data_IF_303657777576
#
_entry.id   IF_303657777576
#
_cell.length_a   1.000
_cell.length_b   1.000
_cell.length_c   1.000
_cell.angle_alpha   90.00
_cell.angle_beta   90.00
_cell.angle_gamma   90.00
#
_symmetry.space_group_name_H-M   'P 1'
#
loop_
_entity.id
_entity.type
_entity.pdbx_description
1 polymer ?
#
# COMPACT_ATOMS: atom_id res chain seq x y z
N UNK A 1 5.20 12.23 23.02
CA UNK A 1 3.75 11.89 22.85
C UNK A 1 3.60 11.05 23.81
N UNK A 2 2.06 10.47 25.11
CA UNK A 2 2.59 9.28 25.29
C UNK A 2 2.19 7.96 24.79
N UNK A 3 2.41 7.31 25.42
CA UNK A 3 2.24 5.73 24.78
C UNK A 3 0.39 5.48 23.93
N UNK A 4 -0.21 5.78 25.00
CA UNK A 4 -1.80 5.48 24.34
C UNK A 4 -2.14 5.73 23.32
N UNK A 5 -1.65 7.36 22.90
CA UNK A 5 -1.86 8.26 22.04
C UNK A 5 -1.03 8.06 20.94
N UNK A 6 0.03 7.99 21.07
CA UNK A 6 1.06 7.41 20.02
C UNK A 6 0.24 5.96 19.12
N UNK A 7 -0.32 4.65 20.18
CA UNK A 7 -0.96 3.67 19.45
C UNK A 7 -2.14 4.17 18.74
N UNK A 8 -3.16 4.90 19.53
CA UNK A 8 -4.17 5.52 18.52
C UNK A 8 -3.36 6.42 17.32
N UNK A 9 -2.62 6.66 17.20
CA UNK A 9 -2.05 7.76 16.00
C UNK A 9 -1.70 6.72 14.80
N UNK A 10 -1.00 5.73 15.18
CA UNK A 10 -0.35 4.86 14.60
C UNK A 10 -1.53 3.97 13.43
N UNK A 11 -2.84 3.56 14.73
CA UNK A 11 -3.95 3.05 14.07
C UNK A 11 -4.50 3.43 13.43
N UNK A 12 -4.83 4.81 13.34
CA UNK A 12 -5.68 5.97 12.54
C UNK A 12 -4.90 6.34 11.25
N UNK A 13 -3.82 6.59 11.73
CA UNK A 13 -3.00 6.99 10.15
C UNK A 13 -2.71 5.50 9.26
N UNK A 14 -2.40 4.70 10.13
CA UNK A 14 -2.64 2.99 9.56
C UNK A 14 -3.75 2.80 8.75
N UNK A 15 -5.01 3.11 9.30
CA UNK A 15 -5.83 2.46 8.51
C UNK A 15 -6.56 4.10 7.29
N UNK A 16 -5.99 5.05 7.64
CA UNK A 16 -6.30 5.60 6.37
C UNK A 16 -5.50 5.52 5.02
N UNK A 17 -4.15 4.81 4.94
CA UNK A 17 -3.47 4.34 4.26
C UNK A 17 -4.22 2.84 3.51
N UNK A 18 -4.22 1.48 4.62
CA UNK A 18 -4.74 0.33 4.33
C UNK A 18 -5.77 0.82 3.61
N UNK A 19 -7.11 1.59 3.57
CA UNK A 19 -8.22 2.22 2.95
C UNK A 19 -8.08 2.03 1.55
N UNK A 20 -7.02 2.91 1.39
CA UNK A 20 -6.97 3.16 -0.38
C UNK A 20 -6.66 2.16 -0.93
N UNK A 21 -7.74 2.35 -2.04
CA UNK A 21 -8.14 1.46 -3.41
C UNK A 21 -6.58 1.31 -4.22
N UNK A 22 -6.69 0.20 -4.61
CA UNK A 22 -5.56 -0.27 -5.29
C UNK A 22 -5.20 -1.89 -5.36
N UNK A 23 -3.90 -2.01 -6.74
CA UNK A 23 -3.71 -3.18 -7.07
C UNK A 23 -3.72 -4.15 -5.47
N UNK A 24 -3.53 -4.18 -4.19
CA UNK A 24 -3.50 -5.08 -3.04
C UNK A 24 -4.86 -5.69 -3.14
N UNK A 25 -6.00 -4.27 -2.57
CA UNK A 25 -7.27 -4.30 -2.44
C UNK A 25 -7.96 -5.07 -3.55
N UNK A 26 -7.62 -4.79 -4.92
CA UNK A 26 -7.59 -5.50 -6.09
C UNK A 26 -7.64 -7.10 -6.44
N UNK A 27 -6.69 -7.19 -6.06
CA UNK A 27 -6.50 -8.97 -5.65
C UNK A 27 -7.16 -9.13 -4.90
N UNK A 28 -7.14 -8.75 -3.51
CA UNK A 28 -7.72 -9.30 -2.43
C UNK A 28 -9.47 -9.52 -2.61
N UNK A 29 -10.06 -8.46 -3.72
CA UNK A 29 -11.24 -8.69 -3.46
C UNK A 29 -11.08 -10.31 -4.74
N UNK A 30 -10.50 -9.93 -5.90
CA UNK A 30 -10.74 -11.23 -6.89
C UNK A 30 -10.46 -12.41 -5.98
N UNK A 31 -9.71 -12.54 -5.46
CA UNK A 31 -9.30 -13.90 -4.59
C UNK A 31 -10.38 -14.13 -3.36
N UNK A 32 -10.54 -13.45 -2.46
CA UNK A 32 -11.86 -13.26 -1.46
C UNK A 32 -13.01 -13.97 -2.51
N UNK A 33 -13.45 -13.29 -3.57
CA UNK A 33 -14.69 -14.52 -4.18
C UNK A 33 -14.20 -16.02 -3.97
N UNK A 34 -12.85 -16.62 -4.66
CA UNK A 34 -12.57 -17.81 -4.25
C UNK A 34 -12.80 -18.44 -3.00
N UNK A 35 -12.00 -17.30 -2.19
CA UNK A 35 -11.56 -18.31 -0.88
C UNK A 35 -11.93 -17.44 0.27
N UNK A 36 -12.40 -17.13 1.10
CA UNK A 36 -13.44 -15.52 2.25
C UNK A 36 -12.04 -15.29 2.99
N UNK A 37 -11.03 -16.30 3.01
CA UNK A 37 -9.95 -16.06 4.13
C UNK A 37 -8.68 -15.88 3.31
N UNK A 38 -8.78 -15.70 1.83
CA UNK A 38 -7.85 -15.27 1.06
C UNK A 38 -6.89 -13.76 1.29
N UNK A 39 -7.42 -13.07 2.18
CA UNK A 39 -7.28 -11.39 2.15
C UNK A 39 -5.96 -11.48 3.40
N UNK A 40 -6.04 -12.69 4.75
CA UNK A 40 -5.05 -13.28 5.18
C UNK A 40 -3.50 -13.64 4.27
N UNK A 41 -3.85 -14.65 4.14
CA UNK A 41 -2.52 -14.77 2.68
C UNK A 41 -2.12 -13.42 2.16
N UNK A 42 -3.07 -12.64 1.33
CA UNK A 42 -2.53 -11.73 1.05
C UNK A 42 -2.17 -10.53 1.99
N UNK A 43 -2.64 -10.25 3.16
CA UNK A 43 -1.87 -10.10 4.22
C UNK A 43 -0.97 -9.90 4.66
N UNK A 44 -0.04 -11.34 4.60
CA UNK A 44 0.91 -12.47 4.62
C UNK A 44 1.73 -11.71 3.78
N UNK A 45 1.35 -11.85 2.63
CA UNK A 45 2.63 -11.34 1.72
C UNK A 45 3.06 -10.25 1.70
N UNK A 46 1.81 -8.93 2.16
CA UNK A 46 2.37 -7.69 2.30
C UNK A 46 2.91 -7.38 3.49
N UNK A 47 2.71 -8.12 4.23
CA UNK A 47 3.67 -8.02 5.71
C UNK A 47 4.93 -8.18 5.31
N UNK A 48 5.26 -9.60 3.92
CA UNK A 48 6.62 -9.89 3.80
C UNK A 48 7.69 -8.70 3.19
N UNK A 49 6.79 -7.75 2.56
CA UNK A 49 7.26 -6.65 1.96
C UNK A 49 7.66 -5.18 2.95
N UNK A 50 6.76 -5.15 3.59
CA UNK A 50 6.44 -4.09 4.71
C UNK A 50 7.38 -3.97 5.83
N UNK A 51 7.44 -5.19 6.50
CA UNK A 51 8.12 -5.11 7.94
C UNK A 51 9.86 -4.95 7.50
N UNK A 52 10.64 -5.48 6.29
CA UNK A 52 11.29 -5.48 5.86
C UNK A 52 11.89 -3.32 5.59
N UNK A 53 10.86 -3.44 5.07
CA UNK A 53 10.63 -1.81 5.01
C UNK A 53 10.90 -1.03 6.23
N UNK A 54 10.09 -1.31 7.10
CA UNK A 54 9.88 -0.49 8.52
C UNK A 54 11.38 -0.75 9.10
N UNK A 55 11.93 -2.20 8.67
CA UNK A 55 13.10 -1.99 9.59
C UNK A 55 14.22 -0.92 8.91
N UNK A 56 14.55 -1.65 7.96
CA UNK A 56 15.06 -0.49 6.93
C UNK A 56 14.99 0.84 7.69
N UNK A 57 13.67 1.49 7.82
CA UNK A 57 13.02 2.71 8.27
C UNK A 57 13.82 3.20 9.67
N UNK A 58 13.74 2.37 10.30
CA UNK A 58 14.09 2.26 11.44
C UNK A 58 15.70 2.20 11.59
N UNK A 59 16.57 1.60 10.92
CA UNK A 59 17.29 1.66 11.09
C UNK A 59 18.26 2.92 10.35
N UNK A 60 17.87 3.66 9.00
CA UNK A 60 18.49 4.84 8.49
C UNK A 60 17.81 5.84 8.38
N UNK A 61 16.49 5.49 8.61
CA UNK A 61 15.53 6.64 8.03
C UNK A 61 15.76 8.30 8.90
N UNK A 62 16.24 8.47 10.04
CA UNK A 62 16.95 9.55 10.74
C UNK A 62 17.94 10.41 9.34
N UNK A 63 19.06 9.36 8.54
CA UNK A 63 20.05 10.11 7.42
C UNK A 63 19.46 9.88 6.32
N UNK A 64 18.33 9.80 5.70
CA UNK A 64 17.56 9.58 4.75
C UNK A 64 16.99 11.21 4.61
N UNK A 65 18.43 11.68 3.64
CA UNK A 65 18.16 13.02 2.90
C UNK A 65 17.59 12.79 1.16
N UNK A 66 16.32 12.35 1.45
CA UNK A 66 15.48 12.04 0.29
C UNK A 66 15.66 12.81 -0.97
N UNK A 67 16.25 13.99 -1.04
CA UNK A 67 16.52 14.80 -2.51
C UNK A 67 16.43 14.65 -3.52
N UNK A 68 18.00 14.12 -4.82
CA UNK A 68 17.04 13.91 -6.05
C UNK A 68 16.49 12.20 -5.89
N UNK A 69 16.65 11.60 -4.81
CA UNK A 69 16.51 9.90 -4.51
C UNK A 69 14.78 9.70 -4.84
N UNK A 70 13.88 10.63 -4.03
CA UNK A 70 12.84 10.98 -4.03
C UNK A 70 12.11 11.49 -5.29
N UNK A 71 12.63 12.36 -6.13
CA UNK A 71 12.11 12.36 -7.38
C UNK A 71 12.45 11.65 -8.51
N UNK A 72 13.45 10.30 -9.00
CA UNK A 72 13.32 9.49 -9.16
C UNK A 72 12.52 7.94 -8.24
N UNK A 73 12.34 7.78 -7.72
CA UNK A 73 11.23 7.14 -6.80
C UNK A 73 9.64 7.53 -7.57
N UNK A 74 9.44 8.93 -7.38
CA UNK A 74 8.00 9.15 -7.49
C UNK A 74 7.91 9.17 -8.65
N UNK A 75 9.17 9.76 -9.76
CA UNK A 75 8.51 9.42 -11.34
C UNK A 75 8.15 7.79 -11.89
N UNK A 76 9.01 6.87 -11.60
CA UNK A 76 9.20 5.85 -11.82
C UNK A 76 8.16 5.03 -10.97
N UNK A 77 7.41 5.44 -10.02
CA UNK A 77 6.14 5.51 -9.54
C UNK A 77 5.02 5.35 -10.08
N UNK A 78 4.99 6.92 -10.37
CA UNK A 78 3.72 7.14 -11.71
C UNK A 78 3.54 7.07 -12.85
N UNK A 79 4.77 6.53 -13.59
CA UNK A 79 5.21 5.61 -14.40
C UNK A 79 4.64 3.95 -14.09
N UNK A 80 4.67 3.23 -13.42
CA UNK A 80 3.92 2.16 -13.16
C UNK A 80 2.61 2.32 -12.82
N UNK A 81 1.80 3.18 -11.72
CA UNK A 81 0.90 3.35 -11.90
C UNK A 81 -0.10 3.63 -13.16
N UNK A 82 0.66 4.53 -14.14
CA UNK A 82 -0.35 4.66 -15.39
C UNK A 82 -0.30 3.12 -16.14
N UNK A 83 0.71 2.75 -16.25
CA UNK A 83 0.54 1.13 -16.75
C UNK A 83 -0.49 0.11 -16.05
N UNK A 84 -0.29 0.18 -15.04
CA UNK A 84 -1.19 -0.53 -14.11
C UNK A 84 -2.90 -0.53 -14.46
N UNK A 85 -3.16 1.01 -14.25
CA UNK A 85 -4.33 1.65 -14.98
C UNK A 85 -4.89 0.68 -16.08
N UNK A 86 -3.79 1.21 -17.16
CA UNK A 86 -4.19 0.91 -18.95
C UNK A 86 -4.46 -0.66 -18.57
N UNK A 87 -3.60 -1.52 -17.69
CA UNK A 87 -4.13 -2.56 -17.85
C UNK A 87 -5.42 -3.62 -17.45
N UNK A 88 -5.77 -2.49 -16.43
CA UNK A 88 -7.00 -2.71 -15.57
C UNK A 88 -8.15 -2.36 -16.89
N UNK A 89 -7.64 -1.44 -17.40
CA UNK A 89 -9.09 -0.72 -18.34
C UNK A 89 -8.57 -1.66 -19.63
N UNK A 90 -7.83 -2.18 -20.36
CA UNK A 90 -7.90 -3.20 -21.33
C UNK A 90 -8.38 -4.48 -20.84
N UNK A 91 -8.94 -5.32 -19.96
CA UNK A 91 -9.36 -6.30 -19.42
C UNK A 91 -8.25 -7.74 -20.25
N UNK A 92 -7.11 -6.81 -19.02
CA UNK A 92 -5.94 -7.68 -19.32
C UNK A 92 -5.82 -8.47 -18.08
N UNK A 93 -7.14 -9.43 -18.20
CA UNK A 93 -7.44 -10.50 -16.91
C UNK A 93 -7.29 -11.64 -17.34
N UNK A 94 -5.81 -11.70 -18.19
CA UNK A 94 -5.46 -13.08 -18.11
C UNK A 94 -5.84 -13.59 -16.26
N UNK A 95 -5.94 -15.02 -16.16
CA UNK A 95 -5.66 -15.35 -15.47
C UNK A 95 -4.60 -15.49 -14.71
N UNK A 96 -4.16 -14.36 -13.11
CA UNK A 96 -3.22 -14.15 -13.02
C UNK A 96 -3.26 -15.60 -12.31
N UNK A 97 -2.09 -16.61 -12.31
CA UNK A 97 -1.68 -17.74 -11.64
C UNK A 97 -1.35 -18.04 -10.15
N UNK A 98 -1.37 -16.31 -9.67
CA UNK A 98 -0.93 -15.89 -8.68
C UNK A 98 -1.47 -15.68 -7.58
N UNK A 99 -1.54 -16.56 -6.41
CA UNK A 99 -2.57 -16.40 -5.39
C UNK A 99 -2.05 -16.14 -3.56
N UNK A 100 -2.92 -15.77 -2.40
CA UNK A 100 -2.81 -15.49 -1.14
C UNK A 100 -1.25 -14.56 -1.27
N UNK A 101 -0.01 -15.04 -0.26
CA UNK A 101 1.10 -14.89 -0.24
C UNK A 101 1.81 -13.79 -1.43
N UNK A 102 1.56 -14.94 -2.62
CA UNK A 102 2.35 -14.49 -3.43
C UNK A 102 1.72 -12.98 -4.00
N UNK A 103 0.58 -12.80 -4.91
CA UNK A 103 -0.31 -11.90 -4.79
C UNK A 103 0.22 -10.65 -3.76
N UNK A 104 -0.30 -11.29 -2.81
CA UNK A 104 0.53 -10.35 -0.91
C UNK A 104 1.73 -9.06 -1.57
N UNK A 105 2.71 -10.72 -1.64
CA UNK A 105 4.34 -10.05 -2.18
C UNK A 105 4.37 -9.03 -3.45
N UNK A 106 3.98 -9.40 -4.64
CA UNK A 106 3.93 -9.04 -5.87
C UNK A 106 3.32 -7.73 -5.63
N UNK A 107 1.90 -7.39 -5.13
CA UNK A 107 0.85 -6.58 -5.36
C UNK A 107 1.56 -5.03 -4.32
N UNK A 108 2.21 -5.70 -3.51
CA UNK A 108 3.02 -4.70 -2.32
C UNK A 108 4.18 -3.99 -3.48
N UNK A 109 5.36 -4.88 -3.50
CA UNK A 109 6.68 -4.29 -4.15
C UNK A 109 6.17 -3.90 -5.76
N UNK A 110 5.83 -3.91 -6.15
CA UNK A 110 5.01 -3.06 -7.88
C UNK A 110 3.89 -1.73 -7.46
N UNK A 111 3.50 -1.79 -6.59
CA UNK A 111 2.52 -0.63 -5.87
C UNK A 111 3.83 0.49 -5.39
N UNK A 112 3.83 1.88 -6.35
CA UNK A 112 4.28 2.57 -5.83
C UNK A 112 3.97 3.73 -4.74
N UNK A 113 2.42 3.64 -5.01
CA UNK A 113 1.80 4.30 -4.24
C UNK A 113 2.15 3.67 -2.11
N UNK A 114 2.44 2.13 -2.55
CA UNK A 114 2.47 1.36 -1.19
C UNK A 114 3.86 2.41 -1.05
N UNK A 115 5.16 2.50 -1.60
CA UNK A 115 6.34 2.75 -1.80
C UNK A 115 6.65 4.13 -1.09
N UNK A 116 5.65 4.90 -1.83
CA UNK A 116 5.69 6.82 -1.00
C UNK A 116 5.31 6.75 -0.20
N UNK A 117 3.92 6.25 0.17
CA UNK A 117 3.38 6.36 1.82
C UNK A 117 4.67 5.52 2.16
N UNK A 118 5.12 4.49 2.46
CA UNK A 118 6.06 4.47 3.03
C UNK A 118 7.43 5.24 3.16
N UNK A 119 7.53 5.76 2.29
CA UNK A 119 8.86 6.85 2.35
C UNK A 119 8.32 7.74 3.09
N UNK A 120 7.27 8.47 3.49
CA UNK A 120 6.29 9.67 3.34
C UNK A 120 5.75 9.71 4.89
N UNK A 121 4.43 9.19 4.82
CA UNK A 121 3.82 9.04 6.23
C UNK A 121 4.31 7.31 7.09
N UNK A 122 4.49 6.82 6.50
CA UNK A 122 5.20 5.50 7.18
C UNK A 122 6.46 6.05 7.69
N UNK A 123 7.34 6.75 7.33
CA UNK A 123 8.50 7.14 7.55
C UNK A 123 8.12 7.89 8.86
N UNK A 124 7.19 8.96 8.89
CA UNK A 124 6.66 9.65 10.10
C UNK A 124 6.22 9.04 11.42
N UNK A 125 5.69 7.57 11.22
CA UNK A 125 5.29 6.77 11.74
C UNK A 125 6.96 5.98 12.63
N UNK A 126 7.65 5.22 11.41
CA UNK A 126 8.52 4.99 12.13
C UNK A 126 9.51 5.80 13.40
N UNK A 127 9.42 7.41 12.98
CA UNK A 127 10.03 8.35 13.49
C UNK A 127 9.50 8.72 14.91
N UNK A 128 8.17 8.98 15.13
CA UNK A 128 6.91 8.38 16.20
C UNK A 128 7.75 7.41 17.04
N UNK A 129 7.69 5.97 16.80
CA UNK A 129 7.80 4.83 17.13
C UNK A 129 9.30 4.72 17.88
N UNK A 130 10.20 5.77 17.55
CA UNK A 130 11.74 5.42 17.84
C UNK A 130 11.65 6.32 19.21
N UNK A 131 10.69 7.35 20.03
CA UNK A 131 10.63 8.09 20.91
C UNK A 131 10.46 6.93 22.32
N UNK A 132 10.07 5.63 21.83
CA UNK A 132 9.52 5.06 22.89
C UNK A 132 10.01 3.56 22.64
N UNK A 133 11.85 3.94 21.82
CA UNK A 133 12.53 3.01 21.51
C UNK A 133 12.05 1.56 20.70
N UNK A 134 12.74 0.42 20.73
CA UNK A 134 12.27 -0.87 20.74
C UNK A 134 10.83 -1.44 20.81
N UNK A 135 10.43 -0.90 22.52
CA UNK A 135 8.90 -1.37 22.50
C UNK A 135 7.89 -0.60 21.49
N UNK A 136 8.11 0.48 21.11
CA UNK A 136 7.88 1.49 20.32
C UNK A 136 7.62 0.98 18.81
N UNK A 137 8.65 0.46 18.50
CA UNK A 137 8.60 0.07 17.12
C UNK A 137 8.17 -1.57 16.82
N UNK A 138 8.02 -2.64 17.51
CA UNK A 138 7.50 -3.47 17.94
C UNK A 138 5.89 -2.88 17.93
N UNK A 139 5.78 -2.13 19.03
CA UNK A 139 3.98 -1.94 18.86
C UNK A 139 3.73 -1.14 17.64
N UNK A 140 4.40 -0.41 17.02
CA UNK A 140 4.09 -0.06 15.48
C UNK A 140 3.60 -0.72 14.39
N UNK A 141 4.68 -2.08 14.29
CA UNK A 141 4.38 -3.08 13.18
C UNK A 141 3.50 -3.88 14.20
N UNK A 142 3.06 -3.92 15.11
CA UNK A 142 1.82 -5.19 15.34
C UNK A 142 0.90 -4.42 15.12
N UNK A 143 0.76 -2.76 15.49
CA UNK A 143 -0.43 -2.63 15.46
C UNK A 143 -0.87 -1.86 13.98
N UNK A 144 0.32 -1.41 13.21
CA UNK A 144 -0.04 -1.59 11.31
C UNK A 144 -0.15 -2.74 10.89
N UNK A 145 0.44 -3.70 11.08
CA UNK A 145 -0.31 -4.94 10.38
C UNK A 145 -1.47 -4.87 11.29
N UNK A 146 -1.94 -5.59 11.84
CA UNK A 146 -3.16 -5.59 12.51
C UNK A 146 -4.63 -4.70 11.44
N UNK A 147 -3.94 -3.46 11.06
CA UNK A 147 -4.73 -3.04 10.29
C UNK A 147 -5.00 -3.20 9.00
N UNK A 148 -3.78 -3.69 8.79
CA UNK A 148 -3.95 -4.67 6.89
C UNK A 148 -4.50 -6.16 7.30
N UNK A 149 -4.13 -6.52 7.96
CA UNK A 149 -4.74 -7.97 8.20
C UNK A 149 -6.48 -7.51 8.99
N UNK A 150 -7.17 -6.90 9.30
CA UNK A 150 -8.17 -6.63 9.81
C UNK A 150 -8.45 -6.40 8.79
N UNK A 151 -8.12 -5.10 7.88
CA UNK A 151 -8.74 -4.22 6.40
C UNK A 151 -9.19 -5.53 5.24
N UNK A 152 -8.27 -6.32 4.97
CA UNK A 152 -8.07 -7.03 3.62
C UNK A 152 -8.95 -8.20 4.26
N UNK A 153 -8.60 -9.10 5.02
CA UNK A 153 -9.57 -10.65 5.74
C UNK A 153 -10.81 -9.82 5.53
N UNK A 154 -11.30 -8.70 6.47
CA UNK A 154 -12.62 -8.13 6.05
C UNK A 154 -12.97 -8.04 4.56
N UNK A 155 -12.08 -7.33 4.00
CA UNK A 155 -12.28 -7.76 2.44
C UNK A 155 -13.10 -8.81 1.86
N UNK A 156 -11.61 -9.60 1.96
CA UNK A 156 -11.81 -10.66 1.17
C UNK A 156 -12.93 -11.60 1.93
N UNK A 157 -13.02 -11.99 3.11
CA UNK A 157 -14.62 -12.28 3.44
C UNK A 157 -15.84 -12.13 2.57
N UNK A 158 -16.20 -10.53 2.37
CA UNK A 158 -17.30 -10.13 2.79
C UNK A 158 -17.13 -10.26 0.62
N UNK A 159 -16.16 -10.06 0.21
CA UNK A 159 -16.06 -10.23 -1.69
C UNK A 159 -17.06 -11.08 -1.88
N UNK A 160 -17.16 -12.24 -1.76
CA UNK A 160 -18.28 -13.23 -2.26
C UNK A 160 -19.79 -12.83 -2.80
N UNK A 161 -20.09 -12.07 -1.35
CA UNK A 161 -21.43 -11.79 -1.55
C UNK A 161 -21.90 -10.12 -2.01
N UNK A 162 -20.29 -9.96 -2.06
CA UNK A 162 -20.91 -8.15 -2.77
C UNK A 162 -20.54 -8.89 -4.53
N UNK A 163 -19.84 -9.60 -5.30
CA UNK A 163 -19.16 -9.71 -6.21
C UNK A 163 -20.77 -10.49 -6.93
N UNK A 164 -21.66 -10.85 -6.18
CA UNK A 164 -23.17 -11.08 -7.07
C UNK A 164 -24.15 -9.88 -6.74
N UNK A 165 -23.70 -8.77 -6.58
CA UNK A 165 -24.63 -7.75 -6.63
C UNK A 165 -24.52 -6.88 -8.18
N UNK A 166 -23.81 -7.81 -9.12
CA UNK A 166 -23.45 -7.25 -10.62
C UNK A 166 -22.89 -5.98 -10.78
N UNK A 167 -22.08 -5.64 -11.70
CA UNK A 167 -21.25 -4.36 -11.89
C UNK A 167 -20.29 -3.81 -11.12
N UNK A 168 -20.68 -4.63 -9.54
CA UNK A 168 -19.40 -3.88 -8.54
C UNK A 168 -17.81 -3.87 -8.77
N UNK A 169 -17.55 -4.79 -9.78
CA UNK A 169 -16.33 -5.52 -9.86
C UNK A 169 -16.15 -4.41 -11.18
N UNK A 170 -16.30 -3.71 -12.25
CA UNK A 170 -16.56 -2.68 -12.88
C UNK A 170 -16.43 -1.39 -12.53
N UNK A 171 -17.47 -1.27 -11.47
CA UNK A 171 -17.14 -0.36 -10.78
C UNK A 171 -16.22 0.42 -9.89
N UNK A 172 -15.43 -0.60 -9.08
CA UNK A 172 -14.36 -1.08 -8.40
C UNK A 172 -12.94 -0.48 -9.37
N UNK A 173 -13.04 -1.66 -10.93
CA UNK A 173 -11.78 -1.38 -11.56
C UNK A 173 -11.90 0.25 -12.30
N UNK A 174 -12.80 0.41 -12.71
CA UNK A 174 -13.28 2.06 -13.22
C UNK A 174 -12.66 3.06 -12.20
N UNK A 175 -12.80 2.82 -10.29
CA UNK A 175 -12.66 3.88 -9.45
C UNK A 175 -11.08 3.77 -8.99
N UNK A 176 -10.71 2.63 -9.44
CA UNK A 176 -9.02 2.12 -8.85
C UNK A 176 -8.57 2.92 -9.98
N UNK A 177 -8.82 2.38 -11.43
CA UNK A 177 -8.08 2.88 -12.40
C UNK A 177 -7.66 4.30 -12.85
N UNK A 178 -8.85 4.95 -12.27
CA UNK A 178 -9.53 6.28 -12.39
C UNK A 178 -8.39 7.26 -11.23
N UNK A 179 -7.81 6.36 -9.94
CA UNK A 179 -7.34 6.99 -8.65
C UNK A 179 -5.77 6.89 -9.55
N UNK A 180 -5.38 5.21 -9.61
CA UNK A 180 -4.23 5.10 -10.35
C UNK A 180 -3.82 6.09 -11.19
N UNK A 181 -4.82 6.58 -12.27
CA UNK A 181 -4.35 7.56 -13.26
C UNK A 181 -3.87 9.22 -12.38
N UNK A 182 -4.95 10.01 -11.80
CA UNK A 182 -4.54 11.00 -11.12
C UNK A 182 -3.25 11.02 -9.99
N UNK A 183 -3.15 10.05 -9.53
CA UNK A 183 -2.05 9.76 -8.50
C UNK A 183 -0.80 9.83 -9.39
N UNK A 184 -1.14 8.61 -10.43
CA UNK A 184 0.27 8.41 -11.06
C UNK A 184 0.62 9.53 -12.14
N UNK A 185 -0.14 10.57 -12.32
CA UNK A 185 -0.19 11.72 -13.60
C UNK A 185 0.50 12.73 -12.01
N UNK A 186 0.08 12.97 -11.29
CA UNK A 186 0.49 13.57 -10.07
C UNK A 186 1.76 13.76 -9.65
N UNK A 187 2.40 12.13 -9.25
CA UNK A 187 3.91 11.68 -9.25
C UNK A 187 4.51 11.75 -10.24
N UNK A 188 4.13 12.17 -11.70
CA UNK A 188 5.09 12.57 -12.31
C UNK A 188 4.99 13.85 -12.66
N UNK A 189 4.19 14.99 -12.45
CA UNK A 189 4.61 16.11 -12.90
C UNK A 189 5.17 16.22 -11.41
N UNK A 190 4.85 16.21 -10.29
CA UNK A 190 5.60 16.53 -8.92
C UNK A 190 6.92 16.38 -8.82
N UNK A 191 7.37 15.17 -9.67
CA UNK A 191 9.22 14.81 -9.75
C UNK A 191 9.82 15.68 -10.86
N UNK A 192 8.74 15.88 -11.65
CA UNK A 192 9.39 16.53 -12.43
C UNK A 192 9.93 17.90 -12.36
N UNK A 193 8.70 18.54 -11.47
CA UNK A 193 9.00 19.69 -10.24
C UNK A 193 10.12 19.97 -9.36
N UNK A 194 9.84 18.84 -8.89
CA UNK A 194 11.21 18.40 -7.67
C UNK A 194 12.50 18.52 -8.46
N UNK A 195 12.71 18.00 -9.43
CA UNK A 195 14.13 17.80 -10.34
C UNK A 195 14.72 19.06 -10.57
N UNK A 196 13.99 20.44 -11.04
CA UNK A 196 14.39 21.51 -10.96
C UNK A 196 14.87 22.05 -9.78
N UNK A 197 14.71 21.76 -8.90
CA UNK A 197 15.34 22.46 -8.06
C UNK A 197 16.13 21.64 -6.75
N UNK A 198 17.01 20.74 -7.73
CA UNK A 198 18.15 20.04 -7.16
C UNK A 198 19.27 20.38 -8.43
N UNK A 199 19.09 20.67 -9.73
CA UNK A 199 19.81 21.12 -10.72
C UNK A 199 19.94 22.26 -11.11
#
# INVERSE_FOLDING_TARGET
MDFPLFALTVVSISLSGVLAPGPLLAVTIAEGKRNRFAGLEVSLGHAMIEIPIILALYAFGRFVELGAWKSAISFAGGVVMLYLAYRELRGGGGEVKMRGVLSGVLMSALNPYFIIWWLTVGLTLVLLSMEFGMLGLIAFIILHEACDFGWLGFVSYFSGRLSELGGFERVLSYVSSAILIVFGAYFIVTSISTLHLYL
#
